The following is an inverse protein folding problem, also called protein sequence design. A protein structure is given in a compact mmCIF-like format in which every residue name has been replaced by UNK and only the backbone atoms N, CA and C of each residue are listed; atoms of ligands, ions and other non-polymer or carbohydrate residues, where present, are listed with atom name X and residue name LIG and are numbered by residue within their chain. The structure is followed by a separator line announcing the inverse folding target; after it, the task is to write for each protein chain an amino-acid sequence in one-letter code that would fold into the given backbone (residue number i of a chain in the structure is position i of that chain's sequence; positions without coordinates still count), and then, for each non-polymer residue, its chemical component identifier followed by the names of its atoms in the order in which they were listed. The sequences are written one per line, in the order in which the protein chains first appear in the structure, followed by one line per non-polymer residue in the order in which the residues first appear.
data_IF_566225854032
#
_entry.id   IF_566225854032
#
_cell.length_a   1.000
_cell.length_b   1.000
_cell.length_c   1.000
_cell.angle_alpha   90.00
_cell.angle_beta   90.00
_cell.angle_gamma   90.00
#
_symmetry.space_group_name_H-M   'P 1'
#
loop_
_entity.id
_entity.type
_entity.pdbx_description
1 polymer ?
#
# COMPACT_ATOMS: atom_id res chain seq x y z
N UNK A 1 47.39 53.55 -64.50
CA UNK A 1 46.39 53.55 -64.42
C UNK A 1 45.71 52.44 -64.91
N UNK A 2 44.33 51.98 -64.64
CA UNK A 2 43.71 51.23 -64.72
C UNK A 2 44.03 49.64 -65.28
N UNK A 3 43.33 48.91 -63.92
CA UNK A 3 42.64 47.66 -64.32
C UNK A 3 44.04 46.58 -63.86
N UNK A 4 43.73 46.00 -63.40
CA UNK A 4 44.22 44.72 -62.94
C UNK A 4 43.32 43.57 -61.51
N UNK A 5 42.00 43.70 -61.50
CA UNK A 5 41.54 43.16 -60.06
C UNK A 5 40.54 42.20 -61.08
N UNK A 6 40.22 41.18 -61.28
CA UNK A 6 39.28 40.25 -61.79
C UNK A 6 39.61 39.17 -62.25
N UNK A 7 40.50 38.01 -61.35
CA UNK A 7 40.62 36.43 -61.39
C UNK A 7 41.12 35.59 -60.19
N UNK A 8 40.61 36.05 -59.31
CA UNK A 8 40.98 34.54 -58.21
C UNK A 8 39.60 34.97 -57.14
N UNK A 9 38.86 34.21 -57.97
CA UNK A 9 37.38 33.73 -57.03
C UNK A 9 36.30 32.74 -56.92
N UNK A 10 36.70 31.91 -57.77
CA UNK A 10 35.90 30.66 -58.59
C UNK A 10 36.35 28.99 -57.72
N UNK A 11 37.38 28.98 -57.49
CA UNK A 11 38.06 27.39 -57.04
C UNK A 11 37.55 27.03 -56.07
N UNK A 12 37.30 27.69 -54.95
CA UNK A 12 36.84 27.05 -53.42
C UNK A 12 36.14 26.58 -52.76
N UNK A 13 35.10 27.04 -53.26
CA UNK A 13 33.65 27.00 -53.11
C UNK A 13 32.91 25.82 -53.12
N UNK A 14 33.22 24.83 -53.99
CA UNK A 14 32.58 23.75 -54.50
C UNK A 14 33.46 22.46 -53.92
N UNK A 15 34.17 22.78 -53.31
CA UNK A 15 34.90 21.73 -52.27
C UNK A 15 34.52 21.42 -50.53
N UNK A 16 34.28 22.45 -50.28
CA UNK A 16 33.65 23.03 -49.12
C UNK A 16 32.47 22.09 -48.86
N UNK A 17 31.17 21.71 -49.73
CA UNK A 17 29.68 21.49 -49.47
C UNK A 17 30.32 19.93 -49.12
N UNK A 18 30.85 19.60 -50.12
CA UNK A 18 30.94 17.99 -50.29
C UNK A 18 31.57 17.09 -48.86
N UNK A 19 32.27 17.93 -48.24
CA UNK A 19 32.57 17.59 -46.95
C UNK A 19 31.59 17.19 -45.56
N UNK A 20 30.15 18.31 -45.93
CA UNK A 20 29.68 18.47 -44.98
C UNK A 20 28.31 17.34 -44.76
N UNK A 21 28.52 17.00 -45.77
CA UNK A 21 27.54 15.94 -46.48
C UNK A 21 27.62 14.37 -45.79
N UNK A 22 28.90 13.85 -45.32
CA UNK A 22 29.26 12.48 -44.83
C UNK A 22 29.36 12.55 -43.26
N UNK A 23 28.85 13.26 -42.29
CA UNK A 23 28.62 13.33 -41.34
C UNK A 23 27.63 13.06 -40.34
N UNK A 24 26.61 12.96 -41.55
CA UNK A 24 25.01 13.26 -40.78
C UNK A 24 24.08 11.13 -41.06
N UNK A 25 25.31 10.58 -41.72
CA UNK A 25 24.87 9.33 -41.85
C UNK A 25 25.34 8.18 -40.49
N UNK A 26 24.67 8.36 -39.25
CA UNK A 26 25.11 7.57 -38.58
C UNK A 26 24.64 7.82 -36.97
N UNK A 27 23.63 8.63 -36.46
CA UNK A 27 22.76 8.88 -35.82
C UNK A 27 21.42 7.90 -35.86
N UNK A 28 21.71 6.43 -35.93
CA UNK A 28 20.06 5.84 -35.65
C UNK A 28 19.98 6.05 -34.63
N UNK A 29 18.73 6.60 -34.51
CA UNK A 29 17.67 7.19 -33.19
C UNK A 29 17.86 6.15 -32.37
N UNK A 30 17.99 5.95 -31.16
CA UNK A 30 18.12 5.06 -29.91
C UNK A 30 16.72 4.98 -29.91
N UNK A 31 16.28 3.90 -30.65
CA UNK A 31 14.52 3.69 -30.23
C UNK A 31 15.00 2.76 -28.79
N UNK A 32 14.68 3.70 -28.16
CA UNK A 32 14.10 3.41 -26.54
C UNK A 32 13.21 2.24 -26.43
N UNK A 33 13.40 1.54 -26.01
CA UNK A 33 12.37 0.28 -25.85
C UNK A 33 11.15 1.28 -25.24
N UNK A 34 9.73 0.69 -25.38
CA UNK A 34 9.06 1.90 -24.26
C UNK A 34 8.52 1.25 -23.24
N UNK A 35 8.20 1.80 -22.07
CA UNK A 35 7.17 1.04 -21.35
C UNK A 35 6.02 0.26 -21.54
N UNK A 36 6.02 -1.03 -20.93
CA UNK A 36 4.49 -1.93 -20.81
C UNK A 36 3.35 -0.06 -20.56
N UNK A 37 2.53 -0.16 -21.30
CA UNK A 37 1.41 0.24 -21.31
C UNK A 37 0.58 0.52 -20.41
N UNK A 38 0.46 1.48 -19.67
CA UNK A 38 -0.05 1.68 -17.97
C UNK A 38 0.77 1.11 -16.65
N UNK A 39 2.22 0.90 -17.26
CA UNK A 39 3.17 0.82 -16.39
C UNK A 39 3.71 2.75 -15.80
N UNK A 40 4.27 2.38 -14.41
CA UNK A 40 4.67 4.06 -14.05
C UNK A 40 6.02 3.26 -12.80
N UNK A 41 6.78 3.79 -12.73
CA UNK A 41 7.67 3.63 -11.36
C UNK A 41 7.25 4.06 -9.89
N UNK A 42 7.49 2.97 -9.35
CA UNK A 42 7.20 3.83 -7.74
C UNK A 42 7.46 4.88 -7.74
N UNK A 43 6.46 5.33 -6.54
CA UNK A 43 6.51 6.46 -5.71
C UNK A 43 7.55 6.63 -5.08
N UNK A 44 8.40 5.64 -4.48
CA UNK A 44 9.45 5.76 -3.38
C UNK A 44 11.12 5.50 -4.03
N UNK A 45 11.49 5.09 -5.38
CA UNK A 45 12.41 4.89 -5.94
C UNK A 45 12.23 5.04 -7.57
N UNK A 46 13.21 5.76 -8.58
CA UNK A 46 13.24 5.68 -10.11
C UNK A 46 14.13 4.38 -10.36
N UNK A 47 13.79 3.75 -11.50
CA UNK A 47 14.77 2.80 -12.30
C UNK A 47 16.20 3.58 -12.15
N UNK A 48 17.12 2.38 -12.28
CA UNK A 48 18.28 2.38 -13.25
C UNK A 48 17.97 3.29 -14.72
N UNK A 49 19.14 4.15 -14.88
CA UNK A 49 18.86 5.28 -16.50
C UNK A 49 19.09 3.50 -17.25
N UNK A 50 18.63 3.82 -18.27
CA UNK A 50 18.65 2.79 -19.44
C UNK A 50 17.61 1.71 -19.50
N UNK A 51 17.00 1.42 -18.25
CA UNK A 51 16.09 0.35 -18.40
C UNK A 51 14.88 0.77 -18.91
N UNK A 52 13.57 -0.15 -19.44
CA UNK A 52 12.60 0.02 -19.10
C UNK A 52 11.60 -0.53 -18.69
N UNK A 53 10.36 -0.57 -18.46
CA UNK A 53 9.25 -1.74 -17.66
C UNK A 53 9.19 -2.65 -19.17
N UNK A 54 9.07 -3.90 -18.38
CA UNK A 54 8.74 -5.13 -19.45
C UNK A 54 7.77 -5.98 -18.58
N UNK A 55 7.49 -5.13 -17.57
CA UNK A 55 6.62 -6.36 -16.67
C UNK A 55 5.83 -5.56 -15.68
N UNK A 56 4.63 -5.20 -15.37
CA UNK A 56 4.05 -4.63 -14.34
C UNK A 56 3.00 -5.08 -13.67
N UNK A 57 2.61 -5.39 -12.42
CA UNK A 57 1.77 -5.75 -11.17
C UNK A 57 1.67 -5.31 -10.21
N UNK A 58 -0.42 -4.53 -10.13
CA UNK A 58 0.02 -3.59 -9.00
C UNK A 58 -1.80 -4.24 -8.32
N UNK A 59 -1.49 -4.84 -7.42
CA UNK A 59 -2.26 -5.39 -6.54
C UNK A 59 -2.85 -4.85 -5.52
N UNK A 60 -4.22 -4.69 -5.42
CA UNK A 60 -4.40 -3.26 -4.11
C UNK A 60 -4.40 -4.29 -2.41
N UNK A 61 -4.23 -5.57 -2.57
CA UNK A 61 -3.84 -6.56 -1.17
C UNK A 61 -3.25 -7.43 -1.29
N UNK A 62 -1.95 -7.96 -1.04
CA UNK A 62 -1.52 -8.73 -0.39
C UNK A 62 -0.78 -9.56 0.38
N UNK A 63 0.25 -10.32 0.37
CA UNK A 63 1.26 -10.64 1.11
C UNK A 63 2.39 -11.08 1.05
N UNK A 64 3.56 -10.57 0.90
CA UNK A 64 4.88 -10.60 0.55
C UNK A 64 5.55 -11.37 1.98
N UNK A 65 6.58 -12.48 1.43
CA UNK A 65 7.13 -12.65 2.40
C UNK A 65 8.83 -12.17 2.16
N UNK A 66 9.51 -11.30 3.48
CA UNK A 66 10.72 -10.86 3.09
C UNK A 66 11.72 -11.73 3.80
N UNK A 67 13.09 -11.57 3.43
CA UNK A 67 13.87 -12.47 4.26
C UNK A 67 14.78 -11.86 4.83
N UNK A 68 14.60 -11.57 6.97
CA UNK A 68 15.12 -11.13 7.49
C UNK A 68 16.15 -11.48 7.89
N UNK A 69 16.91 -12.45 7.72
CA UNK A 69 18.06 -13.10 8.57
C UNK A 69 18.25 -14.48 7.48
N UNK A 70 19.97 -15.17 7.75
CA UNK A 70 19.76 -16.33 6.93
C UNK A 70 18.58 -17.14 7.29
N UNK A 71 18.00 -17.16 8.49
CA UNK A 71 16.79 -18.20 8.86
C UNK A 71 15.54 -18.24 9.35
N UNK A 72 15.06 -16.69 9.57
CA UNK A 72 14.29 -15.90 9.42
C UNK A 72 13.71 -15.10 8.58
N UNK A 73 12.33 -15.01 8.53
CA UNK A 73 11.57 -14.36 7.21
C UNK A 73 10.22 -13.88 7.79
N UNK A 74 9.87 -12.25 7.31
CA UNK A 74 8.71 -11.77 7.90
C UNK A 74 7.35 -11.50 6.83
N UNK A 75 6.32 -11.43 7.10
CA UNK A 75 5.44 -11.62 6.39
C UNK A 75 4.70 -10.11 6.00
N UNK A 76 4.61 -9.74 5.02
CA UNK A 76 4.11 -8.43 5.37
C UNK A 76 2.83 -8.29 4.29
N UNK A 77 1.49 -8.05 4.73
CA UNK A 77 1.09 -7.68 3.94
C UNK A 77 0.38 -6.29 3.75
N UNK A 78 -0.09 -5.93 2.65
CA UNK A 78 -0.77 -4.85 1.61
C UNK A 78 -0.41 -4.53 0.74
N UNK A 79 -0.77 -3.39 -0.21
CA UNK A 79 -0.62 -2.72 -1.06
C UNK A 79 0.91 -3.26 -1.82
N UNK A 80 0.49 -3.97 -3.06
CA UNK A 80 1.73 -4.86 -3.22
C UNK A 80 2.08 -4.21 -4.81
N UNK A 81 3.05 -3.81 -4.99
CA UNK A 81 3.67 -3.50 -6.33
C UNK A 81 4.75 -4.31 -6.93
N UNK A 82 4.79 -4.96 -8.12
CA UNK A 82 5.36 -6.36 -8.65
C UNK A 82 6.02 -5.11 -10.38
N UNK A 83 7.61 -4.67 -10.30
CA UNK A 83 7.96 -4.45 -11.39
C UNK A 83 9.11 -4.87 -11.66
N UNK A 84 9.29 -5.35 -13.07
CA UNK A 84 10.46 -5.77 -13.60
C UNK A 84 10.93 -4.90 -14.73
N UNK A 85 12.13 -4.76 -15.07
CA UNK A 85 13.21 -3.32 -15.48
C UNK A 85 14.07 -4.79 -16.90
N UNK A 86 13.86 -3.98 -17.57
CA UNK A 86 14.87 -4.82 -18.62
C UNK A 86 15.90 -3.75 -19.43
N UNK A 87 17.08 -4.30 -19.46
CA UNK A 87 17.86 -3.01 -20.52
C UNK A 87 17.69 -2.79 -21.85
N UNK A 88 17.48 -1.71 -22.11
CA UNK A 88 17.69 -1.07 -23.31
C UNK A 88 18.42 -1.50 -24.37
N UNK A 89 18.29 -1.69 -25.72
CA UNK A 89 19.29 -2.14 -26.59
C UNK A 89 20.24 -1.33 -26.71
N UNK A 90 21.39 -1.42 -26.69
CA UNK A 90 23.04 -1.03 -26.77
C UNK A 90 23.58 -0.40 -25.79
N UNK A 91 22.74 -0.06 -24.22
CA UNK A 91 23.31 0.22 -23.21
C UNK A 91 24.22 -0.91 -22.37
N UNK A 92 24.86 -0.95 -21.81
CA UNK A 92 26.28 -1.62 -20.84
C UNK A 92 25.33 -1.95 -20.08
N UNK A 93 25.11 -3.17 -19.34
CA UNK A 93 24.51 -3.54 -18.57
C UNK A 93 25.56 -3.05 -17.54
N UNK A 94 24.77 -2.48 -16.22
CA UNK A 94 25.10 -2.66 -14.69
C UNK A 94 25.68 -3.92 -14.11
N UNK A 95 26.23 -4.19 -12.78
CA UNK A 95 26.50 -5.35 -12.65
C UNK A 95 25.21 -5.22 -11.23
N UNK A 96 25.00 -6.90 -11.03
CA UNK A 96 23.53 -6.76 -9.61
C UNK A 96 24.36 -6.19 -8.75
N UNK A 97 25.52 -6.31 -8.17
CA UNK A 97 26.29 -5.30 -7.08
C UNK A 97 26.27 -3.86 -7.34
N UNK A 98 26.45 -3.28 -8.14
CA UNK A 98 25.86 -2.07 -8.70
C UNK A 98 24.38 -1.66 -8.62
N UNK A 99 23.23 -2.53 -8.67
CA UNK A 99 21.90 -2.09 -9.05
C UNK A 99 21.34 -2.40 -7.34
N UNK A 100 21.93 -3.35 -6.72
CA UNK A 100 21.62 -3.33 -5.47
C UNK A 100 21.75 -2.41 -4.63
N UNK A 101 23.54 -1.53 -4.59
CA UNK A 101 24.45 -0.42 -4.17
C UNK A 101 23.49 0.85 -4.06
N UNK A 102 22.75 1.06 -5.49
CA UNK A 102 22.12 1.79 -5.67
C UNK A 102 20.65 2.06 -5.03
N UNK A 103 20.04 1.15 -4.99
CA UNK A 103 18.55 0.96 -4.12
C UNK A 103 18.97 1.30 -2.51
N UNK A 104 20.23 0.73 -1.99
CA UNK A 104 20.64 0.91 -0.64
C UNK A 104 20.41 2.00 -0.28
N UNK A 105 21.61 2.70 -1.34
CA UNK A 105 21.86 4.26 -1.08
C UNK A 105 20.53 5.24 -1.25
N UNK A 106 19.67 4.86 -2.21
CA UNK A 106 18.87 5.43 -2.03
C UNK A 106 17.71 5.32 -0.75
N UNK A 107 17.56 4.18 -0.57
CA UNK A 107 16.38 3.86 0.84
C UNK A 107 17.13 4.88 2.27
N UNK A 108 18.63 5.09 2.25
CA UNK A 108 19.01 5.52 3.56
C UNK A 108 19.20 6.63 3.01
N UNK A 109 19.02 7.39 1.92
CA UNK A 109 18.89 9.07 1.56
C UNK A 109 17.54 9.54 2.28
N UNK A 110 16.36 8.74 2.50
CA UNK A 110 15.06 9.19 2.94
C UNK A 110 14.55 7.80 4.01
N UNK A 111 15.97 7.83 4.73
CA UNK A 111 15.40 7.91 6.33
C UNK A 111 15.36 6.22 6.65
N UNK A 112 15.35 5.16 5.40
CA UNK A 112 15.44 3.90 5.53
C UNK A 112 16.08 3.53 6.08
N UNK A 113 16.47 1.70 5.56
CA UNK A 113 17.62 1.00 6.21
C UNK A 113 17.79 -0.18 5.35
N UNK A 114 18.66 -0.87 5.29
CA UNK A 114 19.21 -2.20 4.66
C UNK A 114 18.74 -3.35 5.84
N UNK A 115 17.69 -4.01 5.40
CA UNK A 115 17.17 -5.56 6.38
C UNK A 115 17.94 -6.22 6.17
N UNK A 116 18.31 -7.20 5.29
CA UNK A 116 19.23 -8.41 4.54
C UNK A 116 19.42 -7.87 3.47
N UNK A 117 20.34 -8.42 3.08
CA UNK A 117 21.21 -8.83 1.76
C UNK A 117 21.94 -9.71 1.78
N UNK A 118 21.24 -10.65 0.77
CA UNK A 118 21.97 -11.97 0.13
C UNK A 118 23.45 -12.40 0.50
N UNK A 119 23.69 -13.78 0.13
CA UNK A 119 25.63 -13.89 0.16
C UNK A 119 26.09 -13.51 -1.02
N UNK A 120 25.33 -13.43 -2.19
CA UNK A 120 26.13 -12.90 -3.14
C UNK A 120 25.83 -10.87 -2.43
N UNK A 121 26.66 -10.07 -2.42
CA UNK A 121 26.61 -8.52 -2.06
C UNK A 121 26.09 -7.84 -3.18
N UNK A 122 24.91 -7.33 -2.88
CA UNK A 122 23.93 -6.61 -3.58
C UNK A 122 23.70 -6.88 -4.74
N UNK A 123 23.28 -8.66 -5.11
CA UNK A 123 22.90 -8.95 -6.05
C UNK A 123 20.79 -9.06 -5.58
N UNK A 124 20.87 -9.37 -4.10
CA UNK A 124 19.29 -9.22 -3.71
C UNK A 124 19.91 -8.68 -2.56
N UNK A 125 18.32 -7.28 -2.37
CA UNK A 125 18.46 -6.92 -0.88
C UNK A 125 16.95 -6.37 -0.52
N UNK A 126 16.82 -6.75 0.43
CA UNK A 126 15.35 -6.13 1.34
C UNK A 126 15.33 -5.02 2.27
N UNK A 127 14.69 -4.61 1.60
CA UNK A 127 14.75 -2.92 2.40
C UNK A 127 13.54 -2.62 3.13
N UNK A 128 13.55 -1.46 4.15
CA UNK A 128 12.44 -0.83 4.71
C UNK A 128 12.80 0.49 5.06
N UNK A 129 11.64 1.39 4.85
CA UNK A 129 11.09 2.63 5.30
C UNK A 129 10.30 3.25 5.46
N UNK A 130 9.60 3.81 6.75
CA UNK A 130 8.79 4.48 7.10
C UNK A 130 8.09 5.65 6.79
N UNK A 131 7.35 5.67 5.83
CA UNK A 131 6.84 7.17 4.98
C UNK A 131 5.49 7.50 5.72
N UNK A 132 4.96 8.87 5.92
CA UNK A 132 4.45 9.59 6.53
C UNK A 132 2.91 8.37 7.52
N UNK A 133 4.15 7.93 8.03
CA UNK A 133 3.46 6.65 9.40
C UNK A 133 2.86 5.54 8.53
N UNK A 134 3.33 5.15 7.44
CA UNK A 134 3.49 4.16 6.97
C UNK A 134 4.58 3.42 6.73
N UNK A 135 4.30 1.85 6.92
CA UNK A 135 5.47 0.96 6.97
C UNK A 135 6.06 0.77 5.13
N UNK A 136 6.67 0.89 4.29
CA UNK A 136 7.05 0.30 3.00
C UNK A 136 8.12 -0.77 3.11
N UNK A 137 8.44 -1.61 2.54
CA UNK A 137 9.24 -3.11 2.36
C UNK A 137 9.76 -3.43 0.71
N UNK A 138 10.48 -2.79 0.52
CA UNK A 138 11.16 -3.73 -0.79
C UNK A 138 12.14 -4.24 -0.70
N UNK A 139 11.55 -5.69 -2.02
CA UNK A 139 13.05 -6.56 -2.13
C UNK A 139 13.25 -6.22 -3.56
N UNK A 140 14.90 -5.95 -4.04
CA UNK A 140 15.29 -6.12 -5.18
C UNK A 140 16.54 -7.28 -5.52
N UNK A 141 15.73 -7.62 -6.95
CA UNK A 141 16.37 -8.92 -7.20
C UNK A 141 17.13 -8.07 -8.42
N UNK A 142 18.64 -8.57 -8.64
CA UNK A 142 19.20 -8.17 -9.90
C UNK A 142 20.24 -9.72 -10.15
N UNK A 143 20.03 -9.97 -11.43
CA UNK A 143 20.88 -11.19 -12.14
C UNK A 143 21.87 -10.69 -13.12
N UNK A 144 22.98 -11.74 -13.45
CA UNK A 144 23.73 -11.78 -14.33
C UNK A 144 23.67 -11.17 -15.90
N UNK A 145 21.72 -11.38 -16.38
CA UNK A 145 21.63 -11.11 -17.85
C UNK A 145 21.70 -9.11 -17.61
N UNK A 146 21.41 -8.59 -16.91
CA UNK A 146 21.19 -7.15 -16.82
C UNK A 146 19.65 -7.11 -16.27
N UNK A 147 19.03 -7.69 -16.21
CA UNK A 147 17.39 -7.65 -15.93
C UNK A 147 17.75 -7.52 -14.71
N UNK A 148 16.14 -6.62 -13.94
CA UNK A 148 16.19 -6.72 -12.18
C UNK A 148 14.77 -6.74 -12.09
N UNK A 149 14.27 -6.78 -10.90
CA UNK A 149 13.08 -7.11 -10.07
C UNK A 149 13.00 -5.81 -9.16
N UNK A 150 11.42 -5.64 -8.67
CA UNK A 150 11.93 -4.93 -7.42
C UNK A 150 10.05 -5.33 -7.00
N UNK A 151 10.06 -5.81 -5.93
CA UNK A 151 8.87 -5.92 -5.08
C UNK A 151 8.62 -4.93 -3.92
N UNK A 152 7.51 -4.11 -4.10
CA UNK A 152 7.01 -3.19 -2.98
C UNK A 152 6.40 -3.56 -2.15
N UNK A 153 5.61 -3.62 -0.90
CA UNK A 153 4.78 -3.92 0.26
C UNK A 153 4.77 -2.62 0.82
N UNK A 154 3.39 -1.63 0.31
CA UNK A 154 2.97 -0.76 1.49
C UNK A 154 2.16 -1.13 2.44
N UNK A 155 2.29 -1.27 3.65
CA UNK A 155 1.92 -2.28 4.82
C UNK A 155 0.44 -0.96 5.07
N UNK A 156 -0.53 -1.99 4.87
CA UNK A 156 -1.99 -1.72 5.28
C UNK A 156 -2.95 -2.34 5.86
N UNK A 157 -3.82 -2.66 6.11
CA UNK A 157 -5.20 -3.23 6.35
C UNK A 157 -5.89 -3.67 5.50
N UNK A 158 -6.30 -5.40 5.25
CA UNK A 158 -7.69 -5.51 4.49
C UNK A 158 -8.50 -4.35 4.74
N UNK A 159 -9.15 -4.13 3.40
CA UNK A 159 -10.27 -3.68 3.61
C UNK A 159 -10.84 -4.77 3.58
N UNK A 160 -12.33 -4.70 4.26
CA UNK A 160 -13.36 -5.44 4.46
C UNK A 160 -14.57 -5.33 3.38
N UNK A 161 -14.52 -5.64 2.28
CA UNK A 161 -15.41 -5.83 1.18
C UNK A 161 -16.59 -7.06 1.70
N UNK A 162 -16.52 -7.84 2.05
CA UNK A 162 -17.39 -9.03 2.58
C UNK A 162 -17.64 -8.88 4.57
N UNK A 163 -18.90 -8.53 4.05
CA UNK A 163 -19.66 -8.14 5.43
C UNK A 163 -20.81 -9.16 5.67
N UNK A 164 -20.86 -9.59 7.12
CA UNK A 164 -22.15 -10.72 7.78
C UNK A 164 -23.72 -9.16 7.18
N UNK A 165 -24.35 -10.23 6.45
CA UNK A 165 -25.60 -9.72 6.28
C UNK A 165 -26.80 -9.77 7.60
N UNK A 166 -27.61 -8.99 7.30
CA UNK A 166 -28.93 -8.71 8.59
C UNK A 166 -29.18 -9.57 8.85
N UNK A 167 -29.45 -10.88 8.03
CA UNK A 167 -29.43 -12.46 8.43
C UNK A 167 -28.62 -12.72 9.51
N UNK A 168 -27.28 -12.87 9.15
CA UNK A 168 -26.70 -13.54 9.36
C UNK A 168 -26.31 -12.75 11.17
N UNK A 169 -26.64 -11.46 11.43
CA UNK A 169 -26.78 -11.07 12.35
C UNK A 169 -27.94 -11.48 13.53
N UNK A 170 -29.03 -11.82 12.67
CA UNK A 170 -30.07 -12.09 13.62
C UNK A 170 -29.92 -13.73 13.88
N UNK A 171 -29.06 -14.65 13.17
CA UNK A 171 -29.03 -15.88 13.63
C UNK A 171 -28.30 -15.93 14.51
N UNK A 172 -27.10 -15.27 14.95
CA UNK A 172 -25.81 -15.08 15.65
C UNK A 172 -26.99 -14.62 17.41
N UNK A 173 -27.64 -13.76 16.97
CA UNK A 173 -28.22 -13.39 18.03
C UNK A 173 -29.04 -13.78 18.55
N UNK A 174 -29.91 -14.71 17.74
CA UNK A 174 -30.49 -15.67 18.45
C UNK A 174 -30.21 -17.60 18.88
N UNK A 175 -28.94 -17.22 18.48
CA UNK A 175 -28.12 -18.45 18.57
C UNK A 175 -27.30 -17.88 20.37
N UNK A 176 -26.86 -16.95 20.15
CA UNK A 176 -25.71 -16.90 21.51
C UNK A 176 -26.24 -15.63 22.21
N UNK A 177 -27.49 -14.66 21.92
CA UNK A 177 -27.27 -13.57 22.34
C UNK A 177 -26.74 -12.19 22.03
N UNK A 178 -25.67 -12.31 20.91
CA UNK A 178 -24.64 -11.23 20.63
C UNK A 178 -23.91 -11.63 19.34
N UNK A 179 -23.67 -10.88 18.93
CA UNK A 179 -22.63 -10.71 17.24
C UNK A 179 -21.46 -9.83 17.43
N UNK A 180 -20.52 -10.18 17.55
CA UNK A 180 -19.28 -9.78 17.19
C UNK A 180 -19.60 -8.86 15.68
N UNK A 181 -19.59 -7.12 15.38
CA UNK A 181 -19.61 -6.50 14.52
C UNK A 181 -18.49 -6.25 13.53
N UNK A 182 -17.68 -7.08 12.59
CA UNK A 182 -16.46 -6.07 12.24
C UNK A 182 -17.06 -5.40 11.10
N UNK A 183 -15.94 -4.70 10.32
CA UNK A 183 -16.43 -3.48 9.30
C UNK A 183 -16.74 -1.93 9.62
N UNK A 184 -17.05 -1.83 11.07
CA UNK A 184 -17.03 -0.38 11.91
C UNK A 184 -15.51 -0.14 12.52
N UNK A 185 -15.50 1.25 11.43
CA UNK A 185 -13.71 1.95 11.76
C UNK A 185 -13.96 2.79 12.18
N UNK A 186 -13.05 3.18 12.85
CA UNK A 186 -11.86 4.12 13.69
C UNK A 186 -10.84 4.86 13.30
N UNK A 187 -10.41 5.54 13.51
CA UNK A 187 -8.82 6.28 13.28
C UNK A 187 -8.47 5.53 14.93
N UNK A 188 -7.01 5.42 15.13
CA UNK A 188 -6.68 5.53 15.98
C UNK A 188 -6.69 6.49 17.17
N UNK A 189 -7.05 6.29 18.31
CA UNK A 189 -7.77 6.96 19.04
C UNK A 189 -8.89 7.73 19.05
N UNK A 190 -9.66 7.35 18.14
CA UNK A 190 -10.80 8.14 17.51
C UNK A 190 -11.90 7.71 18.09
N UNK A 191 -13.06 8.07 18.27
CA UNK A 191 -14.51 7.77 18.04
C UNK A 191 -15.48 7.98 17.22
N UNK A 192 -14.58 8.89 15.75
CA UNK A 192 -15.37 9.06 14.79
C UNK A 192 -15.52 8.06 13.18
N UNK A 193 -16.53 7.60 13.52
CA UNK A 193 -16.94 6.87 12.15
C UNK A 193 -16.06 6.93 10.82
N UNK A 194 -15.48 5.93 10.17
CA UNK A 194 -14.63 6.05 9.05
C UNK A 194 -16.25 5.75 7.63
N UNK A 195 -16.10 6.50 6.14
CA UNK A 195 -17.09 6.05 5.32
C UNK A 195 -17.57 4.78 5.06
N UNK A 196 -16.32 4.19 5.26
CA UNK A 196 -16.14 2.61 5.37
C UNK A 196 -17.30 1.65 6.04
N UNK A 197 -17.16 2.24 6.86
CA UNK A 197 -18.38 1.76 7.96
C UNK A 197 -20.13 1.39 7.57
N UNK A 198 -20.36 2.48 6.83
CA UNK A 198 -21.32 2.54 6.27
C UNK A 198 -22.64 1.16 5.69
N UNK A 199 -21.33 0.52 4.89
CA UNK A 199 -22.33 -0.63 4.51
C UNK A 199 -22.87 -1.49 5.54
N UNK A 200 -21.75 -1.66 6.46
CA UNK A 200 -21.98 -2.71 7.98
C UNK A 200 -23.12 -1.99 8.78
N UNK A 201 -23.18 -0.41 8.82
CA UNK A 201 -24.64 0.31 9.45
C UNK A 201 -25.60 0.46 8.58
N UNK A 202 -25.30 0.13 7.56
CA UNK A 202 -27.13 -0.50 6.51
C UNK A 202 -27.18 -1.88 7.26
N UNK A 203 -26.67 -2.92 7.14
CA UNK A 203 -26.82 -4.05 7.75
C UNK A 203 -27.56 -4.02 8.68
N UNK A 204 -27.20 -3.59 10.12
CA UNK A 204 -27.69 -3.48 11.29
C UNK A 204 -28.92 -2.48 11.28
N UNK A 205 -29.10 -1.88 10.07
CA UNK A 205 -30.23 -1.04 9.87
C UNK A 205 -31.25 -1.51 9.56
N UNK A 206 -31.17 -2.82 8.64
CA UNK A 206 -32.03 -4.02 8.30
C UNK A 206 -32.24 -4.87 8.81
N UNK A 207 -31.54 -5.34 9.88
CA UNK A 207 -31.88 -6.45 11.16
C UNK A 207 -32.73 -5.87 12.04
N UNK A 208 -32.59 -4.53 12.47
CA UNK A 208 -33.35 -3.48 13.23
C UNK A 208 -34.94 -3.06 13.01
N UNK A 209 -35.26 -3.08 11.25
CA UNK A 209 -35.99 -2.55 10.62
C UNK A 209 -37.14 -4.05 10.28
N UNK A 210 -36.13 -5.38 10.36
CA UNK A 210 -37.02 -6.51 9.96
C UNK A 210 -37.77 -6.74 11.42
N UNK A 211 -37.00 -6.58 12.43
CA UNK A 211 -37.39 -6.93 13.65
C UNK A 211 -37.75 -5.57 14.34
N UNK A 212 -38.79 -5.10 14.44
CA UNK A 212 -39.56 -3.74 15.23
C UNK A 212 -39.23 -3.82 16.79
N UNK A 213 -39.25 -4.90 17.25
CA UNK A 213 -39.43 -5.12 18.75
C UNK A 213 -37.98 -5.42 19.23
N UNK A 214 -36.99 -6.05 18.65
CA UNK A 214 -35.21 -5.89 18.73
C UNK A 214 -34.75 -4.87 19.28
N UNK A 215 -34.28 -5.16 20.53
CA UNK A 215 -33.49 -3.96 21.53
C UNK A 215 -32.20 -4.52 21.57
N UNK A 216 -31.38 -3.82 21.55
CA UNK A 216 -29.33 -3.70 21.61
C UNK A 216 -29.39 -3.10 22.21
N UNK A 217 -27.96 -2.99 23.55
CA UNK A 217 -27.26 -2.89 23.91
C UNK A 217 -25.83 -2.61 22.33
N UNK A 218 -25.17 -1.84 22.07
CA UNK A 218 -24.22 -1.41 21.18
C UNK A 218 -22.98 -1.31 21.56
N UNK A 219 -22.25 -2.39 22.30
CA UNK A 219 -20.53 -2.59 23.17
C UNK A 219 -19.82 -2.41 22.02
N UNK A 220 -18.86 -1.66 22.62
CA UNK A 220 -17.43 -0.82 21.80
C UNK A 220 -16.13 -1.88 23.10
N UNK A 221 -15.30 -2.23 22.39
CA UNK A 221 -13.90 -2.90 22.75
C UNK A 221 -13.00 -2.22 22.50
N UNK A 222 -11.88 -2.19 23.45
CA UNK A 222 -10.77 -2.33 22.51
C UNK A 222 -9.75 -3.13 22.90
N UNK A 223 -8.26 -2.60 22.36
CA UNK A 223 -7.60 -3.51 22.98
C UNK A 223 -6.32 -3.27 24.12
N UNK A 224 -5.33 -3.65 24.51
CA UNK A 224 -4.82 -3.48 25.72
C UNK A 224 -4.35 -2.35 25.66
N UNK A 225 -4.06 -1.80 24.48
CA UNK A 225 -3.13 -0.37 24.49
C UNK A 225 -3.69 0.45 25.00
N UNK A 226 -2.44 0.90 26.14
CA UNK A 226 -2.89 2.36 26.71
C UNK A 226 -3.52 2.58 28.07
N UNK A 227 -3.90 3.43 28.41
CA UNK A 227 -4.81 3.69 29.81
C UNK A 227 -5.92 2.84 30.28
N UNK A 228 -6.01 2.52 31.06
CA UNK A 228 -7.57 1.10 30.93
C UNK A 228 -8.88 2.28 31.18
N UNK A 229 -8.50 3.31 31.86
CA UNK A 229 -9.59 3.97 31.96
C UNK A 229 -10.15 5.02 30.55
N UNK A 230 -9.12 5.37 29.53
CA UNK A 230 -9.42 6.03 28.35
C UNK A 230 -9.96 5.17 27.23
N UNK A 231 -9.69 3.83 27.77
CA UNK A 231 -9.95 2.25 26.70
C UNK A 231 -11.23 2.55 27.16
N UNK A 232 -12.02 2.47 28.49
CA UNK A 232 -13.21 2.28 28.64
C UNK A 232 -13.46 3.30 27.98
N UNK A 233 -13.54 4.99 28.33
CA UNK A 233 -14.40 5.99 27.75
C UNK A 233 -14.30 5.69 26.04
N UNK A 234 -13.36 5.21 25.47
CA UNK A 234 -12.95 5.24 24.08
C UNK A 234 -13.63 4.56 23.59
N UNK A 235 -14.35 2.97 24.30
CA UNK A 235 -15.18 2.26 23.35
C UNK A 235 -16.11 3.00 23.64
N UNK A 236 -16.89 3.49 24.85
CA UNK A 236 -18.20 3.87 24.94
C UNK A 236 -18.30 4.80 23.89
N UNK A 237 -17.64 5.71 23.57
CA UNK A 237 -17.85 6.83 22.65
C UNK A 237 -17.72 6.17 21.35
N UNK A 238 -17.29 5.14 21.05
CA UNK A 238 -17.31 4.32 19.70
C UNK A 238 -18.54 4.22 19.80
N UNK A 239 -19.10 3.31 20.77
CA UNK A 239 -20.48 2.58 20.59
C UNK A 239 -21.48 3.65 20.37
N UNK A 240 -21.56 4.75 21.34
CA UNK A 240 -22.29 6.06 21.44
C UNK A 240 -22.31 6.56 19.57
N UNK A 241 -21.02 6.90 18.59
CA UNK A 241 -21.53 7.25 17.36
C UNK A 241 -21.99 6.06 16.38
N UNK A 242 -21.42 4.62 16.93
CA UNK A 242 -22.60 4.11 15.99
C UNK A 242 -24.19 3.71 16.80
N UNK A 243 -24.52 4.37 17.43
CA UNK A 243 -25.72 4.85 18.03
C UNK A 243 -25.99 6.22 17.29
N UNK A 244 -25.47 7.18 17.34
CA UNK A 244 -26.04 8.29 16.73
C UNK A 244 -26.02 8.07 15.14
N UNK A 245 -25.08 7.42 14.50
CA UNK A 245 -24.94 7.02 12.69
C UNK A 245 -26.70 6.21 12.61
N UNK A 246 -26.86 5.16 13.50
CA UNK A 246 -27.95 4.43 12.71
C UNK A 246 -29.41 5.15 13.28
N UNK A 247 -29.49 6.25 14.57
CA UNK A 247 -30.62 7.28 14.24
C UNK A 247 -30.83 7.86 13.38
N UNK A 248 -29.17 8.62 13.23
CA UNK A 248 -29.65 9.92 12.33
C UNK A 248 -29.94 9.53 10.85
N UNK A 249 -28.87 8.53 10.47
CA UNK A 249 -28.74 8.12 9.40
C UNK A 249 -29.66 7.18 8.14
N UNK A 250 -29.95 6.77 9.45
CA UNK A 250 -30.79 5.51 9.17
C UNK A 250 -32.13 4.87 10.26
N UNK A 251 -32.46 6.27 10.61
CA UNK A 251 -33.75 6.52 11.11
C UNK A 251 -34.25 5.33 12.36
N UNK A 252 -33.66 4.76 13.10
CA UNK A 252 -33.43 3.90 13.87
C UNK A 252 -34.01 4.58 15.40
N UNK A 253 -35.08 4.34 16.27
CA UNK A 253 -35.78 4.61 17.16
C UNK A 253 -34.72 4.64 18.33
N UNK A 254 -34.26 5.74 18.64
CA UNK A 254 -32.82 6.07 19.82
C UNK A 254 -33.36 4.80 21.29
N UNK A 255 -35.06 4.83 21.00
CA UNK A 255 -35.34 3.85 22.88
C UNK A 255 -34.95 2.23 22.26
N UNK A 256 -34.46 1.93 21.42
CA UNK A 256 -34.11 0.46 21.36
C UNK A 256 -32.50 0.75 21.15
N UNK A 257 -31.49 1.09 20.98
CA UNK A 257 -30.36 1.23 21.08
C UNK A 257 -29.92 1.82 22.82
N UNK A 258 -28.84 0.91 23.40
CA UNK A 258 -27.70 1.63 24.22
C UNK A 258 -26.68 1.54 24.02
N UNK A 259 -25.84 2.90 24.42
CA UNK A 259 -24.50 2.31 24.15
C UNK A 259 -23.44 1.77 25.12
N UNK A 260 -22.89 1.27 25.35
CA UNK A 260 -22.25 0.73 26.40
C UNK A 260 -20.43 0.36 26.50
N UNK A 261 -19.79 0.54 27.08
CA UNK A 261 -18.19 0.51 26.52
C UNK A 261 -17.40 -0.47 27.58
N UNK A 262 -17.14 -1.57 27.19
CA UNK A 262 -16.58 -2.37 28.01
C UNK A 262 -14.68 -2.59 27.88
N UNK A 263 -14.29 -1.50 26.94
CA UNK A 263 -12.48 -1.29 27.02
C UNK A 263 -11.81 -2.29 26.73
N UNK A 264 -10.89 -3.09 27.50
CA UNK A 264 -9.85 -4.32 27.05
C UNK A 264 -10.71 -5.50 27.77
N UNK A 265 -11.53 -5.34 29.06
CA UNK A 265 -11.70 -6.24 29.45
C UNK A 265 -12.51 -8.04 28.71
N UNK A 266 -12.76 -7.48 28.05
CA UNK A 266 -13.90 -8.95 27.16
C UNK A 266 -13.05 -9.11 25.99
N UNK A 267 -11.65 -9.34 26.17
CA UNK A 267 -11.03 -9.96 24.40
C UNK A 267 -11.31 -11.47 23.94
N UNK A 268 -10.69 -11.46 22.85
CA UNK A 268 -11.83 -12.45 22.09
C UNK A 268 -10.31 -12.97 21.18
N UNK A 269 -9.32 -12.36 21.70
CA UNK A 269 -7.72 -12.89 21.33
C UNK A 269 -6.77 -12.88 21.72
N UNK A 270 -5.56 -12.97 21.88
CA UNK A 270 -4.63 -12.59 22.38
C UNK A 270 -4.32 -11.42 22.09
N UNK A 271 -4.11 -10.31 23.33
CA UNK A 271 -3.50 -9.04 22.97
C UNK A 271 -2.00 -9.26 22.70
N UNK A 272 -1.16 -10.60 22.28
CA UNK A 272 0.40 -10.09 22.17
C UNK A 272 0.97 -10.03 20.92
N UNK A 273 -0.48 -9.91 19.79
CA UNK A 273 0.08 -9.83 18.56
C UNK A 273 -1.21 -9.06 17.80
N UNK A 274 -0.35 -8.48 16.49
CA UNK A 274 -1.73 -7.30 16.38
C UNK A 274 -2.45 -7.87 15.85
N UNK A 275 -2.69 -9.10 15.03
CA UNK A 275 -3.55 -9.71 14.90
C UNK A 275 -4.86 -10.48 16.00
N UNK A 276 -4.32 -10.49 17.18
CA UNK A 276 -5.34 -10.51 17.99
C UNK A 276 -5.77 -9.49 18.52
N UNK A 277 -4.97 -8.42 18.58
CA UNK A 277 -5.09 -6.87 19.37
C UNK A 277 -6.88 -6.39 17.85
N UNK A 278 -6.21 -6.54 16.76
CA UNK A 278 -7.03 -6.42 15.50
C UNK A 278 -8.70 -6.82 16.05
N UNK A 279 -8.99 -7.99 16.26
CA UNK A 279 -10.11 -8.96 16.77
C UNK A 279 -10.97 -8.40 18.11
N UNK A 280 -9.93 -7.72 18.96
CA UNK A 280 -10.04 -6.76 20.26
C UNK A 280 -10.67 -6.01 19.90
N UNK A 281 -10.10 -4.86 18.89
CA UNK A 281 -10.99 -3.76 18.89
C UNK A 281 -12.33 -3.87 17.45
N UNK A 282 -13.00 -4.12 18.37
CA UNK A 282 -14.36 -4.44 17.62
C UNK A 282 -15.42 -3.83 18.22
N UNK A 283 -16.76 -3.62 17.34
CA UNK A 283 -17.98 -3.76 18.25
C UNK A 283 -19.25 -4.63 18.51
N UNK A 284 -19.55 -5.10 19.71
CA UNK A 284 -20.97 -6.10 19.44
C UNK A 284 -22.19 -5.75 19.80
N UNK A 285 -22.76 -6.38 18.80
CA UNK A 285 -24.26 -6.13 19.36
C UNK A 285 -25.04 -7.05 20.19
N UNK A 286 -25.81 -6.60 21.34
CA UNK A 286 -25.93 -7.40 22.48
C UNK A 286 -27.37 -7.77 22.05
N UNK A 287 -28.33 -8.75 22.15
CA UNK A 287 -29.91 -8.75 22.71
C UNK A 287 -29.82 -8.13 24.25
N UNK A 288 -30.70 -7.06 24.56
CA UNK A 288 -31.61 -6.64 25.25
C UNK A 288 -32.79 -7.50 25.88
#
# INVERSE_FOLDING_TARGET
MKNRLSHIKSLNMKKIIISLFAILAGITPLIAQNDIEGSKDPALFTRMPGYHIYRYDDVQFEKYEFRISHENTQVVEGHHLFIMYDLNNNVQAPSPLQIGRNYINAIKKIGGQLIYEYQDPGEDVVLKVVKNGMEVWAYVSANGSGAYGIHIIEKQAMNQDVIADANSFANSLKESGKVAVYGIYFDTGKSELKPASQPTLLEISKLLKADPTLKLYVVGHTDNTGIFDANIKLSKDRALAVVNALVSQFSVNVARLTAFGDGPTSPVASNEKEEGRALNRRVELVKQ
#
